data_IF_768943835166
#
_entry.id   IF_768943835166
#
_cell.length_a   1.000
_cell.length_b   1.000
_cell.length_c   1.000
_cell.angle_alpha   90.00
_cell.angle_beta   90.00
_cell.angle_gamma   90.00
#
_symmetry.space_group_name_H-M   'P 1'
#
loop_
_entity.id
_entity.type
_entity.pdbx_description
1 polymer ?
#
# COMPACT_ATOMS: atom_id res chain seq x y z
N UNK A 1 -54.86 19.58 38.34
CA UNK A 1 -54.14 18.75 37.60
C UNK A 1 -53.08 18.79 37.42
N UNK A 2 -51.61 18.31 38.54
CA UNK A 2 -50.11 19.02 38.21
C UNK A 2 -50.18 18.37 36.93
N UNK A 3 -49.08 18.91 35.92
CA UNK A 3 -48.26 18.54 35.11
C UNK A 3 -46.88 17.71 35.63
N UNK A 4 -47.06 16.26 35.30
CA UNK A 4 -45.66 15.79 34.71
C UNK A 4 -44.75 16.40 34.39
N UNK A 5 -43.84 16.77 35.03
CA UNK A 5 -42.72 17.40 34.16
C UNK A 5 -41.57 15.22 34.28
N UNK A 6 -41.62 15.26 32.85
CA UNK A 6 -40.81 14.15 32.55
C UNK A 6 -39.46 14.85 32.00
N UNK A 7 -38.47 14.52 32.84
CA UNK A 7 -36.73 14.96 32.97
C UNK A 7 -36.68 13.54 32.06
N UNK A 8 -35.86 13.80 30.76
CA UNK A 8 -35.33 12.96 29.61
C UNK A 8 -34.33 11.78 31.14
N UNK A 9 -34.52 11.15 31.31
CA UNK A 9 -33.64 10.07 32.22
C UNK A 9 -32.27 9.98 30.74
N UNK A 10 -31.12 10.26 31.15
CA UNK A 10 -29.70 9.72 30.59
C UNK A 10 -30.08 8.14 31.01
N UNK A 11 -30.01 7.25 29.52
CA UNK A 11 -29.86 5.92 30.11
C UNK A 11 -28.05 6.21 29.91
N UNK A 12 -28.09 5.97 30.99
CA UNK A 12 -25.80 5.57 30.57
C UNK A 12 -26.24 4.20 30.03
N UNK A 13 -25.55 4.06 28.28
CA UNK A 13 -25.56 2.58 28.27
C UNK A 13 -24.91 1.81 28.78
N UNK A 14 -24.92 0.58 29.35
CA UNK A 14 -23.56 -0.24 30.03
C UNK A 14 -22.34 -0.18 29.06
N UNK A 15 -21.22 -0.51 29.45
CA UNK A 15 -20.06 -0.09 29.01
C UNK A 15 -20.00 -1.55 27.44
N UNK A 16 -19.20 -1.10 26.86
CA UNK A 16 -19.72 -2.28 25.60
C UNK A 16 -18.09 -2.64 25.57
N UNK A 17 -17.88 -3.96 26.10
CA UNK A 17 -16.96 -4.71 24.93
C UNK A 17 -16.24 -4.78 23.88
N UNK A 18 -15.91 -4.17 22.87
CA UNK A 18 -15.73 -4.62 21.36
C UNK A 18 -14.76 -5.21 20.67
N UNK A 19 -14.34 -6.08 21.42
CA UNK A 19 -13.41 -7.13 21.35
C UNK A 19 -13.98 -8.54 21.60
N UNK A 20 -13.22 -9.87 21.47
CA UNK A 20 -13.76 -10.91 21.82
C UNK A 20 -12.30 -12.31 22.08
N UNK A 21 -12.67 -13.09 22.94
CA UNK A 21 -11.57 -14.08 22.97
C UNK A 21 -10.75 -14.43 21.57
N UNK A 22 -9.68 -14.47 21.69
CA UNK A 22 -8.60 -14.90 20.73
C UNK A 22 -8.21 -13.66 19.56
N UNK A 23 -8.52 -12.43 19.98
CA UNK A 23 -8.38 -11.32 19.18
C UNK A 23 -7.10 -10.91 19.82
N UNK A 24 -6.43 -10.44 19.34
CA UNK A 24 -4.92 -9.89 19.73
C UNK A 24 -4.47 -8.60 18.65
N UNK A 25 -3.91 -7.82 18.95
CA UNK A 25 -2.87 -6.45 18.58
C UNK A 25 -1.10 -6.97 19.00
N UNK A 26 -0.20 -6.04 17.88
CA UNK A 26 1.02 -6.15 18.40
C UNK A 26 1.47 -4.62 17.93
N UNK A 27 2.45 -4.43 18.85
CA UNK A 27 2.82 -2.79 19.41
C UNK A 27 4.17 -2.60 19.09
N UNK A 28 4.73 -1.81 17.84
CA UNK A 28 6.18 -1.53 18.88
C UNK A 28 6.16 -0.40 19.38
N UNK A 29 6.93 -0.47 20.27
CA UNK A 29 7.58 0.72 21.06
C UNK A 29 8.85 1.24 20.93
N UNK A 30 8.83 2.39 20.43
CA UNK A 30 9.72 3.29 20.25
C UNK A 30 10.47 4.50 21.27
N UNK A 31 11.72 3.95 21.98
CA UNK A 31 11.92 5.37 23.03
C UNK A 31 13.30 5.97 22.83
N UNK A 32 13.20 7.19 22.43
CA UNK A 32 14.05 8.32 22.09
C UNK A 32 14.36 9.39 23.45
N UNK A 33 15.40 10.12 23.18
CA UNK A 33 15.39 11.22 24.02
C UNK A 33 17.13 10.92 25.14
N UNK A 34 16.57 11.77 26.40
CA UNK A 34 17.80 12.24 27.31
C UNK A 34 17.38 10.82 28.65
N UNK A 35 17.86 10.28 28.76
CA UNK A 35 17.95 9.20 30.26
C UNK A 35 17.84 8.25 29.78
N UNK A 36 17.04 6.77 30.56
CA UNK A 36 16.78 5.49 30.33
C UNK A 36 15.64 5.09 30.94
N UNK A 37 14.64 4.37 30.29
CA UNK A 37 13.20 3.76 30.65
C UNK A 37 13.95 2.60 32.27
N UNK A 38 13.19 2.46 33.07
CA UNK A 38 13.76 1.70 34.42
C UNK A 38 13.55 0.01 33.04
N UNK A 39 14.28 -1.03 33.75
CA UNK A 39 14.55 -2.25 33.08
C UNK A 39 13.38 -2.98 32.80
N UNK A 40 12.18 -2.89 34.06
CA UNK A 40 10.82 -3.42 34.01
C UNK A 40 9.94 -2.80 32.68
N UNK A 41 10.10 -1.43 32.34
CA UNK A 41 9.79 -1.15 31.19
C UNK A 41 10.14 -0.48 29.66
N UNK A 42 11.24 -0.78 29.83
CA UNK A 42 12.17 -0.55 28.71
C UNK A 42 11.43 -1.55 27.44
N UNK A 43 10.74 -1.48 27.02
CA UNK A 43 9.83 -2.57 26.31
C UNK A 43 9.86 -2.13 24.97
N UNK A 44 10.08 -2.87 24.04
CA UNK A 44 10.61 -2.35 22.52
C UNK A 44 9.68 -2.94 21.47
N UNK A 45 8.79 -4.16 21.78
CA UNK A 45 7.69 -4.86 21.33
C UNK A 45 6.44 -5.33 22.70
N UNK A 46 5.31 -5.17 22.10
CA UNK A 46 4.48 -5.71 23.37
C UNK A 46 3.53 -6.23 22.07
N UNK A 47 2.77 -7.52 22.65
CA UNK A 47 1.18 -8.43 21.93
C UNK A 47 0.44 -8.32 23.03
N UNK A 48 -1.02 -8.03 22.83
CA UNK A 48 -1.95 -8.25 23.35
C UNK A 48 -3.08 -9.11 22.80
N UNK A 49 -3.34 -10.33 23.71
CA UNK A 49 -4.03 -11.06 23.35
C UNK A 49 -5.30 -11.02 24.58
N UNK A 50 -6.81 -10.51 24.19
CA UNK A 50 -7.94 -11.02 24.42
C UNK A 50 -8.37 -12.53 25.19
N UNK A 51 -8.27 -12.80 26.36
CA UNK A 51 -9.15 -14.19 26.87
C UNK A 51 -10.54 -14.19 27.00
N UNK A 52 -11.14 -14.69 27.49
CA UNK A 52 -12.60 -15.02 27.91
C UNK A 52 -13.04 -13.08 28.48
N UNK A 53 -14.16 -13.15 27.32
CA UNK A 53 -15.07 -11.74 27.82
C UNK A 53 -16.23 -12.18 28.17
N UNK A 54 -16.58 -11.79 30.00
CA UNK A 54 -17.98 -11.64 30.47
C UNK A 54 -18.67 -10.04 30.73
N UNK A 55 -19.22 -9.78 29.94
CA UNK A 55 -19.74 -8.57 30.20
C UNK A 55 -19.04 -7.58 29.56
N UNK A 56 -18.97 -6.65 30.69
CA UNK A 56 -17.89 -5.52 30.62
C UNK A 56 -16.37 -6.04 31.48
N UNK A 57 -16.32 -7.17 31.79
CA UNK A 57 -15.20 -7.51 32.67
C UNK A 57 -14.39 -8.66 31.63
N UNK A 58 -12.78 -8.61 31.79
CA UNK A 58 -12.10 -9.80 30.88
C UNK A 58 -10.76 -9.49 31.10
N UNK A 59 -10.18 -10.09 30.40
CA UNK A 59 -8.78 -10.39 30.96
C UNK A 59 -7.94 -10.30 29.42
N UNK A 60 -6.51 -9.69 29.50
CA UNK A 60 -5.61 -10.26 28.70
C UNK A 60 -4.43 -10.63 28.96
N UNK A 61 -3.78 -11.18 27.83
CA UNK A 61 -2.76 -11.83 28.14
C UNK A 61 -1.52 -10.90 27.35
N UNK A 62 -0.65 -10.17 28.13
CA UNK A 62 0.58 -9.51 27.35
C UNK A 62 1.93 -9.97 27.60
N UNK A 63 2.22 -10.40 26.32
CA UNK A 63 3.89 -10.45 26.35
C UNK A 63 4.13 -9.36 25.58
N UNK A 64 5.38 -8.81 26.44
CA UNK A 64 6.03 -8.02 26.44
C UNK A 64 7.90 -8.46 25.68
N UNK A 65 8.71 -8.03 24.82
CA UNK A 65 9.85 -8.22 24.64
C UNK A 65 11.01 -6.81 24.91
N UNK A 66 11.60 -7.08 26.02
CA UNK A 66 12.46 -5.88 26.27
C UNK A 66 13.65 -5.62 25.62
N UNK A 67 14.15 -4.56 25.81
CA UNK A 67 15.53 -3.81 24.87
C UNK A 67 16.64 -5.01 25.25
N UNK A 68 16.97 -5.72 26.50
CA UNK A 68 17.83 -6.72 26.90
C UNK A 68 17.61 -8.05 25.98
N UNK A 69 16.85 -8.00 25.31
CA UNK A 69 16.12 -9.40 24.59
C UNK A 69 15.50 -10.34 25.18
N UNK A 70 15.00 -10.38 26.54
CA UNK A 70 13.90 -10.93 27.58
C UNK A 70 12.41 -10.81 26.87
N UNK A 71 11.86 -11.55 27.39
CA UNK A 71 10.57 -11.80 27.16
C UNK A 71 9.77 -11.94 28.36
N UNK A 72 8.54 -11.37 28.65
CA UNK A 72 7.99 -11.43 30.17
C UNK A 72 6.25 -11.22 29.42
N UNK A 73 5.73 -11.87 30.57
CA UNK A 73 4.38 -12.07 29.99
C UNK A 73 3.65 -11.82 31.50
N UNK A 74 2.41 -11.22 31.38
CA UNK A 74 1.71 -11.16 32.53
C UNK A 74 -0.31 -11.42 31.97
N UNK A 75 -1.00 -11.25 32.88
CA UNK A 75 -2.24 -10.85 32.46
C UNK A 75 -2.69 -10.14 33.09
N UNK A 76 -3.81 -8.96 32.38
CA UNK A 76 -4.25 -7.33 33.06
C UNK A 76 -5.48 -8.25 32.68
N UNK A 77 -6.21 -8.07 34.17
CA UNK A 77 -7.59 -7.58 34.42
C UNK A 77 -8.63 -6.23 34.05
N UNK A 78 -9.42 -6.45 33.08
CA UNK A 78 -10.37 -5.03 32.85
C UNK A 78 -11.80 -5.19 33.29
N UNK A 79 -12.05 -4.49 33.18
CA UNK A 79 -13.87 -4.38 34.53
C UNK A 79 -13.73 -3.12 33.95
N UNK A 80 -14.53 -2.25 33.18
CA UNK A 80 -15.46 -1.26 33.10
C UNK A 80 -16.27 -0.47 33.86
N UNK A 81 -16.74 -1.49 34.64
CA UNK A 81 -17.82 -1.10 35.55
C UNK A 81 -16.94 -0.42 36.96
N UNK A 82 -15.60 -0.88 37.12
CA UNK A 82 -14.73 -0.41 37.83
C UNK A 82 -14.23 0.51 38.08
N UNK A 83 -14.29 0.79 36.25
CA UNK A 83 -13.08 1.56 35.91
C UNK A 83 -11.39 1.21 35.78
N UNK A 84 -11.33 0.01 35.59
CA UNK A 84 -9.95 -1.35 35.14
C UNK A 84 -9.95 -1.23 33.06
N UNK A 85 -9.16 0.05 33.29
CA UNK A 85 -8.75 0.13 32.17
C UNK A 85 -7.06 0.08 31.62
N UNK A 86 -6.34 -0.56 32.51
CA UNK A 86 -5.22 -0.98 32.70
C UNK A 86 -4.41 -0.07 31.55
N UNK A 87 -4.31 1.44 32.01
CA UNK A 87 -3.19 2.38 31.46
C UNK A 87 -4.18 2.58 29.80
N UNK A 88 -5.58 2.55 30.33
CA UNK A 88 -6.73 2.65 28.85
C UNK A 88 -5.51 1.74 27.43
N UNK A 89 -5.78 0.54 27.53
CA UNK A 89 -5.35 -0.25 26.54
C UNK A 89 -6.21 -0.64 25.61
N UNK A 90 -7.55 -0.48 26.65
CA UNK A 90 -8.72 -0.99 26.31
C UNK A 90 -10.08 0.41 26.88
N UNK A 91 -10.90 0.75 26.08
CA UNK A 91 -11.39 1.83 26.15
C UNK A 91 -12.87 1.28 26.12
N UNK A 92 -14.39 1.67 26.60
CA UNK A 92 -15.70 0.67 25.98
C UNK A 92 -15.56 1.65 24.74
N UNK A 93 -15.96 0.48 23.90
CA UNK A 93 -16.53 0.94 22.20
C UNK A 93 -17.44 1.66 22.26
N UNK A 94 -18.77 1.98 22.90
CA UNK A 94 -19.83 2.87 22.69
C UNK A 94 -19.54 4.02 22.61
N UNK A 95 -18.28 4.46 23.45
CA UNK A 95 -18.21 6.29 23.83
C UNK A 95 -18.03 6.56 22.56
N UNK A 96 -18.38 8.04 22.29
CA UNK A 96 -18.16 8.86 21.39
C UNK A 96 -17.65 10.61 21.56
N UNK A 97 -17.54 11.25 21.00
CA UNK A 97 -17.38 12.68 21.10
C UNK A 97 -17.67 13.40 22.16
N UNK A 98 -17.36 13.95 23.46
CA UNK A 98 -17.74 14.78 24.83
C UNK A 98 -17.99 13.34 25.34
N UNK A 99 -18.01 12.24 25.31
CA UNK A 99 -18.13 11.44 26.31
C UNK A 99 -17.15 11.29 27.32
N UNK A 100 -17.57 10.72 28.70
CA UNK A 100 -15.93 10.43 29.30
C UNK A 100 -16.10 8.79 30.01
N UNK A 101 -15.19 8.40 30.60
CA UNK A 101 -15.16 7.46 30.95
C UNK A 101 -13.92 7.66 32.63
N UNK A 102 -14.29 6.54 33.71
CA UNK A 102 -13.87 6.46 34.84
C UNK A 102 -12.77 5.65 34.39
N UNK A 103 -11.35 5.76 35.39
CA UNK A 103 -10.13 5.54 35.42
C UNK A 103 -10.20 5.52 36.87
N UNK A 104 -9.76 3.96 37.38
CA UNK A 104 -9.37 4.21 38.53
C UNK A 104 -7.82 4.06 39.06
N UNK A 105 -7.20 4.53 37.82
CA UNK A 105 -5.32 4.78 38.14
C UNK A 105 -4.96 3.93 38.70
N UNK A 106 -5.02 2.53 38.82
CA UNK A 106 -4.20 1.53 40.21
C UNK A 106 -2.73 2.47 40.34
N UNK A 107 -1.74 2.73 39.26
CA UNK A 107 -0.53 3.27 39.05
C UNK A 107 -0.37 4.97 40.10
N UNK A 108 -1.83 5.40 39.97
CA UNK A 108 -1.51 6.94 40.45
C UNK A 108 -2.02 6.98 41.57
N UNK A 109 -3.47 6.63 42.13
CA UNK A 109 -4.01 6.08 43.76
C UNK A 109 -4.99 7.40 43.29
N UNK A 110 -4.94 8.09 41.89
CA UNK A 110 -6.32 9.18 42.05
C UNK A 110 -6.84 8.95 40.41
N UNK A 111 -7.89 8.71 40.77
CA UNK A 111 -9.13 8.79 39.43
C UNK A 111 -9.26 9.72 38.85
N UNK A 112 -9.09 9.29 37.40
CA UNK A 112 -9.49 10.19 36.44
C UNK A 112 -10.57 9.83 35.59
N UNK A 113 -11.14 11.07 35.29
CA UNK A 113 -12.35 11.13 33.90
C UNK A 113 -11.32 11.02 32.64
N UNK A 114 -11.54 10.52 31.92
CA UNK A 114 -11.00 10.26 30.25
C UNK A 114 -11.52 11.01 29.86
N UNK A 115 -11.59 11.88 28.47
CA UNK A 115 -12.51 12.58 27.62
C UNK A 115 -12.22 12.38 26.47
N UNK A 116 -13.08 11.73 25.66
CA UNK A 116 -13.31 11.40 24.39
C UNK A 116 -13.23 12.96 23.22
N UNK A 117 -12.45 13.51 22.70
CA UNK A 117 -12.37 14.56 22.15
C UNK A 117 -12.49 15.15 21.01
N UNK A 118 -12.49 14.02 20.36
CA UNK A 118 -12.65 13.54 18.57
C UNK A 118 -12.64 12.38 17.97
N UNK A 119 -13.26 12.26 16.44
CA UNK A 119 -13.08 11.03 16.08
C UNK A 119 -12.70 11.19 14.73
N UNK A 120 -11.74 10.49 13.95
CA UNK A 120 -11.58 10.57 12.42
C UNK A 120 -11.18 9.43 12.25
N UNK A 121 -11.77 9.30 10.20
CA UNK A 121 -11.57 8.38 9.60
C UNK A 121 -10.00 7.64 9.31
N UNK A 122 -9.43 6.70 9.81
CA UNK A 122 -7.81 6.60 9.11
C UNK A 122 -7.92 5.51 8.70
N UNK A 123 -6.63 5.13 7.77
CA UNK A 123 -6.10 3.79 7.47
C UNK A 123 -5.58 3.47 8.74
N UNK A 124 -5.92 2.01 9.22
CA UNK A 124 -5.31 1.26 10.38
C UNK A 124 -4.77 0.37 9.71
N UNK A 125 -3.73 -0.10 9.81
CA UNK A 125 -3.41 -1.53 9.46
C UNK A 125 -4.23 -2.30 7.98
N UNK A 126 -4.23 -1.85 7.09
CA UNK A 126 -4.83 -1.86 5.57
C UNK A 126 -6.50 -1.54 5.75
N UNK A 127 -6.66 -1.54 6.42
CA UNK A 127 -8.36 -1.02 6.53
C UNK A 127 -9.21 0.02 7.37
N UNK A 128 -9.86 0.97 6.75
CA UNK A 128 -10.52 1.93 7.13
C UNK A 128 -11.28 2.08 8.15
N UNK A 129 -10.72 2.75 9.43
CA UNK A 129 -11.30 2.68 10.65
C UNK A 129 -11.89 4.09 11.26
N UNK A 130 -13.01 4.33 12.07
CA UNK A 130 -12.91 5.29 12.32
C UNK A 130 -12.12 4.98 13.98
N UNK A 131 -10.98 6.16 14.16
CA UNK A 131 -10.36 6.27 15.48
C UNK A 131 -11.20 7.53 16.63
N UNK A 132 -10.92 7.26 17.65
CA UNK A 132 -10.97 7.85 18.87
C UNK A 132 -9.87 8.70 19.48
N UNK A 133 -9.90 9.60 19.67
CA UNK A 133 -8.74 10.75 20.27
C UNK A 133 -9.15 11.07 21.87
N UNK A 134 -8.08 10.73 23.11
CA UNK A 134 -8.90 11.11 24.38
C UNK A 134 -7.61 11.60 25.26
N UNK A 135 -7.64 12.06 26.12
CA UNK A 135 -6.91 12.60 26.84
C UNK A 135 -7.44 12.56 28.89
N UNK A 136 -6.70 12.96 29.40
CA UNK A 136 -6.85 13.63 30.89
C UNK A 136 -5.75 14.69 31.54
N UNK A 137 -6.37 14.59 32.26
CA UNK A 137 -5.09 16.05 32.98
C UNK A 137 -3.96 16.35 33.10
N UNK A 138 -3.40 14.47 32.84
CA UNK A 138 -1.92 14.05 33.26
C UNK A 138 -1.34 13.72 32.11
N UNK A 139 -1.74 12.68 30.90
CA UNK A 139 -1.48 12.05 29.92
C UNK A 139 -1.78 12.81 28.92
N UNK A 140 -1.22 12.58 27.84
CA UNK A 140 -1.13 12.74 26.37
C UNK A 140 -2.47 12.09 25.18
N UNK A 141 -2.81 12.70 24.50
CA UNK A 141 -3.59 12.43 23.45
C UNK A 141 -3.51 10.78 23.17
N UNK A 142 -3.81 9.56 23.55
CA UNK A 142 -4.04 8.63 22.91
C UNK A 142 -4.96 8.27 21.62
N UNK A 143 -5.05 7.17 21.14
CA UNK A 143 -5.96 6.81 19.67
C UNK A 143 -6.76 5.61 19.69
N UNK A 144 -8.00 5.27 19.87
CA UNK A 144 -8.52 4.17 19.89
C UNK A 144 -8.83 3.95 18.73
N UNK A 145 -9.47 2.42 18.09
CA UNK A 145 -10.48 2.04 17.54
C UNK A 145 -11.57 2.27 18.21
N UNK A 146 -12.69 2.80 16.98
CA UNK A 146 -13.83 3.52 17.99
C UNK A 146 -14.51 2.13 18.11
N UNK A 147 -14.51 0.97 17.06
CA UNK A 147 -15.44 0.14 16.85
C UNK A 147 -15.28 -0.70 17.78
N UNK A 148 -13.96 -1.24 17.96
CA UNK A 148 -13.40 -2.38 18.97
C UNK A 148 -12.86 -1.51 20.39
N UNK A 149 -12.89 -0.35 20.58
CA UNK A 149 -12.34 0.29 22.00
C UNK A 149 -11.07 -0.18 22.39
N UNK A 150 -9.90 -0.62 21.11
CA UNK A 150 -8.52 -1.11 21.58
C UNK A 150 -7.76 0.31 21.35
N UNK A 151 -6.80 0.26 21.72
CA UNK A 151 -5.67 1.15 21.48
C UNK A 151 -4.82 0.93 20.06
N UNK A 152 -4.35 2.20 19.69
CA UNK A 152 -3.62 2.04 18.62
C UNK A 152 -2.76 2.76 18.52
N UNK A 153 -2.27 3.99 19.40
CA UNK A 153 -0.85 4.28 19.29
C UNK A 153 -1.32 5.63 20.06
N UNK A 154 0.47 6.10 20.69
CA UNK A 154 0.39 7.63 21.30
C UNK A 154 1.50 8.04 21.16
N UNK A 155 1.83 9.14 21.48
CA UNK A 155 3.36 9.81 21.84
C UNK A 155 3.45 10.35 23.07
N UNK A 156 3.78 9.89 23.74
CA UNK A 156 3.68 10.71 25.53
C UNK A 156 4.97 10.74 26.03
N UNK A 157 5.43 12.13 26.12
CA UNK A 157 6.59 13.04 26.36
C UNK A 157 7.01 12.75 27.75
N UNK A 158 8.03 12.31 28.36
CA UNK A 158 7.92 12.16 29.75
C UNK A 158 9.03 13.06 29.72
N UNK A 159 9.06 14.01 30.98
CA UNK A 159 9.49 15.03 31.30
C UNK A 159 9.82 15.31 32.79
N UNK A 160 11.46 15.19 33.80
CA UNK A 160 11.50 15.43 34.79
C UNK A 160 10.64 14.47 36.04
N UNK A 161 10.25 13.19 35.50
CA UNK A 161 9.50 12.11 36.17
C UNK A 161 10.26 11.08 36.68
N UNK A 162 9.89 11.12 37.89
CA UNK A 162 10.60 10.23 39.11
C UNK A 162 9.66 8.44 39.06
N UNK A 163 10.22 8.04 38.64
CA UNK A 163 9.11 6.38 38.77
C UNK A 163 8.61 5.88 40.03
N UNK A 164 7.71 5.01 40.53
CA UNK A 164 7.56 4.37 41.72
C UNK A 164 8.71 3.55 42.68
N UNK A 165 9.71 3.57 41.53
CA UNK A 165 10.97 2.70 41.48
C UNK A 165 12.32 3.75 41.76
N UNK A 166 11.90 4.94 42.37
CA UNK A 166 13.23 5.62 41.81
C UNK A 166 13.71 6.09 40.71
N UNK A 167 13.40 5.59 39.67
CA UNK A 167 14.23 5.77 38.55
C UNK A 167 13.98 7.35 37.69
N UNK A 168 15.18 8.41 38.01
CA UNK A 168 14.60 9.99 36.89
C UNK A 168 14.86 9.71 35.50
N UNK A 169 13.86 10.14 35.28
CA UNK A 169 13.20 10.00 33.90
C UNK A 169 13.97 12.18 33.61
N UNK A 170 15.05 12.27 33.15
CA UNK A 170 14.78 13.33 32.40
C UNK A 170 14.26 13.99 31.29
N UNK A 171 14.06 13.13 29.96
CA UNK A 171 13.55 14.10 28.86
C UNK A 171 13.11 12.97 27.93
N UNK A 172 11.94 11.82 27.85
CA UNK A 172 11.97 10.57 27.05
C UNK A 172 10.77 10.91 26.20
N UNK A 173 10.71 10.33 24.77
CA UNK A 173 9.60 10.32 24.50
C UNK A 173 9.67 8.88 24.06
N UNK A 174 8.10 8.54 23.99
CA UNK A 174 8.04 7.49 24.19
C UNK A 174 6.28 6.86 22.74
N UNK A 175 7.38 6.62 21.75
CA UNK A 175 6.43 6.15 20.69
C UNK A 175 5.48 5.28 20.59
N UNK A 176 4.28 4.55 20.90
CA UNK A 176 3.88 3.24 21.09
C UNK A 176 3.08 3.24 19.74
N UNK A 177 3.06 2.33 18.44
CA UNK A 177 2.36 2.03 17.31
C UNK A 177 1.93 0.85 17.22
N UNK A 178 0.45 0.37 16.84
CA UNK A 178 -0.17 -0.82 16.58
C UNK A 178 0.34 -0.93 14.94
N UNK A 179 1.20 -2.28 14.63
CA UNK A 179 2.00 -3.13 14.24
C UNK A 179 1.32 -4.07 13.29
N UNK A 180 0.37 -4.74 13.48
CA UNK A 180 -0.27 -6.38 13.24
C UNK A 180 -1.52 -6.61 14.21
N UNK A 181 -2.54 -7.21 13.25
CA UNK A 181 -3.91 -7.46 14.73
C UNK A 181 -4.46 -8.79 13.69
N UNK A 182 -5.68 -9.42 14.13
CA UNK A 182 -6.52 -10.11 13.62
C UNK A 182 -7.83 -9.35 13.66
N UNK A 183 -7.73 -8.63 14.70
CA UNK A 183 -8.97 -7.80 14.92
C UNK A 183 -9.92 -7.16 13.66
N UNK A 184 -9.05 -7.25 12.72
CA UNK A 184 -9.69 -6.79 11.43
C UNK A 184 -8.83 -7.00 10.27
N UNK A 185 -9.39 -7.42 9.03
CA UNK A 185 -8.94 -7.71 8.17
C UNK A 185 -8.22 -6.31 7.34
N UNK A 186 -7.36 -6.42 6.59
CA UNK A 186 -7.15 -5.18 5.32
C UNK A 186 -8.27 -5.18 4.61
N UNK A 187 -8.87 -4.36 4.24
CA UNK A 187 -9.77 -4.01 3.62
C UNK A 187 -9.00 -4.21 1.89
N UNK A 188 -9.12 -5.17 1.29
CA UNK A 188 -9.15 -4.73 -0.36
C UNK A 188 -9.77 -3.30 -0.52
N UNK A 189 -8.90 -2.38 -1.18
CA UNK A 189 -9.77 -1.00 -1.37
C UNK A 189 -9.93 -1.58 -2.72
N UNK A 190 -11.21 -1.47 -3.02
CA UNK A 190 -12.27 -2.10 -4.03
C UNK A 190 -11.99 -0.77 -4.79
N UNK A 191 -10.70 -0.25 -5.26
CA UNK A 191 -11.01 0.20 -6.76
C UNK A 191 -12.36 0.69 -7.52
N UNK A 192 -13.17 1.57 -7.33
CA UNK A 192 -14.15 2.09 -7.87
C UNK A 192 -13.84 1.46 -9.71
N UNK A 193 -14.29 0.19 -9.58
CA UNK A 193 -14.09 -0.34 -11.32
C UNK A 193 -14.07 0.84 -12.31
N UNK A 194 -15.57 1.79 -11.97
CA UNK A 194 -15.97 2.33 -12.67
C UNK A 194 -15.01 3.93 -13.00
N UNK A 195 -14.40 4.27 -12.29
CA UNK A 195 -13.32 5.14 -13.04
C UNK A 195 -12.08 4.41 -13.63
N UNK A 196 -11.57 3.35 -12.69
CA UNK A 196 -10.62 2.49 -13.61
C UNK A 196 -11.01 2.35 -15.41
N UNK A 197 -12.11 1.77 -15.72
CA UNK A 197 -12.69 1.56 -16.80
C UNK A 197 -12.08 2.72 -17.48
N UNK A 198 -13.35 3.90 -17.50
CA UNK A 198 -12.90 5.06 -17.89
C UNK A 198 -11.74 6.19 -18.21
N UNK A 199 -10.89 5.46 -17.18
CA UNK A 199 -9.57 5.95 -17.46
C UNK A 199 -8.67 5.14 -18.09
N UNK A 200 -8.93 3.93 -18.24
CA UNK A 200 -8.69 3.22 -19.02
C UNK A 200 -8.89 3.41 -20.87
N UNK A 201 -10.31 3.68 -21.00
CA UNK A 201 -10.83 3.61 -22.40
C UNK A 201 -10.44 5.22 -22.64
N UNK A 202 -10.00 6.06 -21.67
CA UNK A 202 -9.80 7.29 -21.81
C UNK A 202 -8.06 7.49 -22.79
N UNK A 203 -6.90 6.53 -21.86
CA UNK A 203 -5.68 6.13 -22.08
C UNK A 203 -5.78 5.63 -23.31
N UNK A 204 -6.47 4.63 -23.71
CA UNK A 204 -6.90 3.93 -24.85
C UNK A 204 -7.30 4.98 -25.83
N UNK A 205 -8.13 5.73 -25.71
CA UNK A 205 -8.69 6.77 -26.98
C UNK A 205 -7.28 7.63 -26.95
N UNK A 206 -6.76 8.33 -26.16
CA UNK A 206 -6.07 8.68 -26.34
C UNK A 206 -4.53 8.46 -26.90
N UNK A 207 -4.03 7.36 -26.60
CA UNK A 207 -2.87 6.34 -27.24
C UNK A 207 -3.16 6.17 -28.61
N UNK A 208 -4.50 5.94 -28.99
CA UNK A 208 -5.34 5.45 -30.74
C UNK A 208 -5.13 6.90 -30.97
N UNK A 209 -5.74 8.34 -30.46
CA UNK A 209 -5.36 9.11 -31.32
C UNK A 209 -3.94 9.72 -31.41
N UNK A 210 -2.97 10.12 -30.44
CA UNK A 210 -1.95 10.05 -30.31
C UNK A 210 -1.22 9.68 -31.76
N UNK A 211 -1.28 7.96 -31.86
CA UNK A 211 -0.96 7.26 -33.24
C UNK A 211 -1.12 7.73 -34.18
N UNK A 212 -2.59 7.92 -34.23
CA UNK A 212 -3.58 8.26 -35.80
C UNK A 212 -3.01 10.05 -36.32
N UNK A 213 -2.90 10.78 -35.07
CA UNK A 213 -1.90 12.00 -35.36
C UNK A 213 -0.75 12.00 -36.03
N UNK A 214 0.49 10.89 -35.20
CA UNK A 214 1.76 10.95 -35.83
C UNK A 214 1.61 9.84 -37.27
N UNK A 215 0.64 9.25 -37.14
CA UNK A 215 0.34 8.62 -39.29
C UNK A 215 -0.07 9.82 -39.98
N UNK A 216 -0.97 10.78 -39.67
CA UNK A 216 -1.57 11.46 -40.39
C UNK A 216 -0.29 12.89 -40.61
N UNK A 217 0.16 12.62 -39.87
CA UNK A 217 1.24 13.92 -39.77
C UNK A 217 2.47 13.98 -40.75
N UNK A 218 3.08 12.33 -40.58
CA UNK A 218 4.10 11.97 -41.31
C UNK A 218 3.82 11.39 -42.80
N UNK A 219 2.44 10.79 -42.86
CA UNK A 219 1.72 10.96 -44.55
C UNK A 219 1.76 12.43 -45.13
N UNK A 220 2.21 13.63 -44.51
CA UNK A 220 1.96 14.73 -45.10
C UNK A 220 3.02 15.13 -45.29
N UNK A 221 4.13 14.91 -44.79
CA UNK A 221 5.61 15.20 -44.87
C UNK A 221 6.71 14.30 -45.02
N UNK A 222 7.67 13.86 -45.90
CA UNK A 222 8.13 13.27 -45.99
C UNK A 222 9.58 13.48 -44.91
N UNK A 223 9.33 13.13 -44.00
CA UNK A 223 10.10 13.05 -42.75
C UNK A 223 11.81 12.91 -43.45
N UNK A 224 12.61 14.48 -43.00
CA UNK A 224 13.96 14.34 -43.81
C UNK A 224 14.83 13.12 -43.10
N UNK A 225 15.75 12.41 -44.10
CA UNK A 225 16.55 12.03 -43.40
C UNK A 225 17.11 12.13 -42.23
N UNK A 226 16.93 11.76 -41.03
CA UNK A 226 17.62 12.38 -39.83
C UNK A 226 19.11 13.00 -39.96
N UNK A 227 19.15 14.65 -40.10
CA UNK A 227 20.35 14.99 -40.19
C UNK A 227 21.65 15.04 -39.28
N UNK A 228 21.23 13.89 -38.14
CA UNK A 228 22.25 14.21 -36.81
C UNK A 228 23.24 13.29 -36.61
N UNK A 229 24.41 13.88 -36.72
CA UNK A 229 25.52 13.30 -36.36
C UNK A 229 25.58 12.02 -35.76
N UNK A 230 26.48 10.93 -36.17
CA UNK A 230 26.22 9.80 -35.50
C UNK A 230 27.43 9.51 -33.85
N UNK A 231 27.65 10.68 -33.47
CA UNK A 231 27.85 11.55 -32.18
C UNK A 231 26.64 11.54 -31.28
N UNK A 232 26.06 12.73 -32.00
CA UNK A 232 24.57 12.83 -31.45
C UNK A 232 23.70 11.80 -31.31
N UNK A 233 23.45 11.00 -32.43
CA UNK A 233 22.67 9.73 -31.88
C UNK A 233 23.05 8.67 -30.96
N UNK A 234 24.19 8.58 -30.81
CA UNK A 234 24.72 8.05 -29.98
C UNK A 234 24.44 8.82 -28.26
N UNK A 235 24.57 9.94 -28.47
CA UNK A 235 24.44 10.63 -27.01
C UNK A 235 23.11 10.93 -26.84
N UNK A 236 22.05 11.06 -27.56
CA UNK A 236 20.53 11.09 -27.33
C UNK A 236 20.18 9.78 -27.17
N UNK A 237 20.80 8.51 -27.47
CA UNK A 237 20.15 7.33 -27.02
C UNK A 237 20.51 7.01 -25.62
N UNK A 238 21.91 7.26 -25.19
CA UNK A 238 22.64 7.20 -23.98
C UNK A 238 21.51 7.71 -22.77
N UNK A 239 21.21 9.17 -23.07
CA UNK A 239 20.35 10.01 -22.19
C UNK A 239 18.82 9.33 -22.42
N UNK A 240 17.89 8.82 -23.55
CA UNK A 240 16.50 8.64 -23.38
C UNK A 240 16.50 7.64 -22.35
N UNK A 241 17.90 6.54 -22.73
CA UNK A 241 17.69 5.13 -21.52
C UNK A 241 17.55 5.67 -19.93
N UNK A 242 18.68 6.58 -19.68
CA UNK A 242 19.01 6.72 -18.83
C UNK A 242 17.51 7.86 -18.23
N UNK A 243 17.24 8.59 -18.88
CA UNK A 243 15.84 9.43 -18.49
C UNK A 243 14.73 8.20 -18.29
N UNK A 244 14.40 7.30 -18.94
CA UNK A 244 13.30 6.23 -19.03
C UNK A 244 13.47 5.62 -17.89
N UNK A 245 15.08 5.15 -17.31
CA UNK A 245 15.20 3.97 -16.28
C UNK A 245 15.01 5.06 -14.91
N UNK A 246 15.48 6.22 -14.78
CA UNK A 246 15.11 6.95 -13.58
C UNK A 246 13.25 7.67 -13.50
N UNK A 247 13.06 8.00 -14.68
CA UNK A 247 11.47 8.18 -14.66
C UNK A 247 10.64 7.25 -13.71
N UNK A 248 11.30 5.93 -15.07
CA UNK A 248 10.61 4.59 -14.21
C UNK A 248 10.59 4.16 -12.81
N UNK A 249 12.05 4.60 -12.20
CA UNK A 249 12.46 3.80 -10.68
C UNK A 249 11.67 5.13 -10.35
N UNK A 250 11.33 6.19 -10.39
CA UNK A 250 10.66 7.55 -9.56
C UNK A 250 9.56 7.69 -9.42
N UNK A 251 8.82 7.05 -10.30
CA UNK A 251 7.35 6.60 -10.66
C UNK A 251 7.26 5.84 -9.47
N UNK A 252 7.60 4.57 -9.37
CA UNK A 252 7.16 3.41 -8.64
C UNK A 252 7.90 3.83 -7.49
N UNK A 253 8.50 3.94 -7.15
CA UNK A 253 9.19 4.62 -5.74
C UNK A 253 8.41 5.69 -4.79
N UNK A 254 7.42 6.71 -5.88
CA UNK A 254 7.13 8.15 -5.65
C UNK A 254 5.70 8.39 -5.92
N UNK A 255 5.34 7.74 -6.70
CA UNK A 255 4.01 7.88 -7.23
C UNK A 255 2.71 7.30 -6.07
N UNK A 256 2.27 7.86 -5.77
CA UNK A 256 1.24 7.51 -4.36
C UNK A 256 0.02 6.91 -4.89
N UNK A 257 0.14 5.33 -5.44
CA UNK A 257 -0.52 4.33 -5.57
C UNK A 257 -1.95 4.49 -4.45
N UNK A 258 -1.42 4.13 -3.58
CA UNK A 258 -2.51 4.13 -2.82
C UNK A 258 -3.49 4.96 -2.52
N UNK A 259 -2.54 6.40 -2.87
CA UNK A 259 -3.83 7.73 -2.93
C UNK A 259 -4.52 8.42 -3.80
N UNK A 260 -4.84 7.38 -5.12
CA UNK A 260 -4.76 7.78 -5.85
C UNK A 260 -6.15 6.54 -6.65
N UNK A 261 -6.36 5.82 -5.40
CA UNK A 261 -7.28 4.90 -5.74
C UNK A 261 -7.59 3.77 -6.85
N UNK A 262 -6.33 3.22 -7.50
CA UNK A 262 -5.37 2.52 -8.61
C UNK A 262 -4.86 1.57 -7.98
N UNK A 263 -5.10 0.29 -7.92
CA UNK A 263 -4.28 -0.59 -7.67
C UNK A 263 -2.56 -0.88 -8.75
N UNK A 264 -1.66 -1.58 -7.96
CA UNK A 264 -0.52 -0.95 -8.77
C UNK A 264 -1.15 -2.23 -10.00
N UNK A 265 -1.26 -3.74 -9.80
CA UNK A 265 -2.30 -3.82 -10.99
C UNK A 265 -3.10 -2.77 -12.58
N UNK A 266 -3.48 -2.20 -11.58
CA UNK A 266 -4.23 -1.58 -12.94
C UNK A 266 -3.85 -0.29 -13.44
N UNK A 267 -2.14 -0.01 -12.50
CA UNK A 267 -1.67 1.04 -12.73
C UNK A 267 -0.18 0.08 -14.19
N UNK A 268 -0.06 -1.11 -13.85
CA UNK A 268 0.96 -1.99 -14.87
C UNK A 268 -0.01 -2.27 -15.98
N UNK A 269 -1.21 -2.43 -16.18
CA UNK A 269 -2.04 -2.64 -17.00
C UNK A 269 -1.94 -1.16 -18.06
N UNK A 270 -2.18 0.04 -17.42
CA UNK A 270 -2.09 1.10 -18.26
C UNK A 270 -0.64 1.79 -18.91
N UNK A 271 0.54 1.37 -18.10
CA UNK A 271 2.06 1.42 -18.36
C UNK A 271 1.94 0.48 -19.74
N UNK A 272 1.81 -0.82 -19.97
CA UNK A 272 1.81 -1.73 -20.91
C UNK A 272 0.51 -1.33 -21.63
N UNK A 273 0.03 -0.76 -21.75
CA UNK A 273 -1.24 -0.35 -23.15
C UNK A 273 0.03 1.06 -23.53
N UNK A 274 0.28 1.65 -23.06
CA UNK A 274 1.14 3.26 -23.09
C UNK A 274 2.19 2.57 -23.80
N UNK A 275 2.65 1.42 -23.27
CA UNK A 275 4.11 1.26 -24.33
C UNK A 275 3.83 0.11 -25.80
N UNK A 276 3.23 -0.42 -25.42
CA UNK A 276 2.66 -1.29 -26.66
C UNK A 276 2.29 -0.41 -27.91
N UNK A 277 1.17 0.65 -27.36
CA UNK A 277 0.79 1.70 -28.51
C UNK A 277 2.38 2.36 -28.96
N UNK A 278 3.24 2.98 -28.01
CA UNK A 278 4.75 3.48 -28.78
C UNK A 278 5.12 2.54 -29.59
N UNK A 279 5.10 0.79 -29.27
CA UNK A 279 5.74 -0.05 -30.34
C UNK A 279 5.09 0.30 -31.95
N UNK A 280 3.84 0.49 -31.44
CA UNK A 280 3.31 0.28 -32.53
C UNK A 280 3.51 1.63 -33.39
N UNK A 281 3.31 3.29 -32.58
CA UNK A 281 4.11 4.26 -33.13
C UNK A 281 5.31 3.68 -34.24
N UNK A 282 6.25 3.19 -33.41
CA UNK A 282 7.79 3.25 -33.68
C UNK A 282 7.91 2.55 -34.87
N UNK A 283 6.73 1.73 -35.48
CA UNK A 283 6.69 0.40 -36.55
C UNK A 283 6.43 1.70 -37.65
N UNK A 284 5.43 2.26 -37.49
CA UNK A 284 5.62 3.20 -38.32
C UNK A 284 6.31 4.27 -38.95
N UNK A 285 7.15 4.63 -37.67
CA UNK A 285 8.34 5.40 -38.60
C UNK A 285 9.60 4.63 -39.29
N UNK A 286 9.25 3.22 -38.43
CA UNK A 286 10.47 2.34 -39.25
C UNK A 286 9.81 2.05 -41.37
N UNK A 287 8.31 2.09 -41.00
CA UNK A 287 7.93 2.50 -42.54
C UNK A 287 8.56 3.27 -43.33
N UNK A 288 8.69 4.56 -42.73
CA UNK A 288 8.88 5.44 -43.53
C UNK A 288 10.24 6.17 -43.76
N UNK A 289 11.12 4.92 -42.92
CA UNK A 289 12.44 4.97 -43.48
C UNK A 289 13.06 5.72 -42.38
N UNK A 290 12.49 5.70 -41.19
CA UNK A 290 13.44 6.65 -40.35
C UNK A 290 13.69 5.65 -38.83
N UNK A 291 14.37 5.26 -39.73
CA UNK A 291 14.81 3.98 -38.44
C UNK A 291 15.74 4.12 -37.02
N UNK A 292 16.85 5.30 -37.64
CA UNK A 292 16.97 5.96 -36.34
C UNK A 292 15.84 6.16 -34.84
N UNK A 293 14.41 6.61 -35.07
CA UNK A 293 13.61 7.10 -33.94
C UNK A 293 12.87 6.08 -34.20
N UNK A 294 12.87 4.54 -34.94
CA UNK A 294 12.45 3.40 -34.43
C UNK A 294 13.25 2.93 -33.51
N UNK A 295 14.19 2.75 -33.53
CA UNK A 295 15.86 2.04 -32.82
C UNK A 295 15.42 2.74 -31.50
N UNK A 296 15.59 4.05 -31.19
CA UNK A 296 15.31 5.11 -29.85
C UNK A 296 14.11 4.26 -28.79
N UNK A 297 12.93 4.37 -29.64
CA UNK A 297 11.46 4.48 -29.04
C UNK A 297 11.48 2.34 -28.73
N UNK A 298 12.42 1.84 -29.48
CA UNK A 298 12.05 0.22 -29.20
C UNK A 298 13.01 0.15 -27.86
N UNK A 299 14.00 0.56 -27.86
CA UNK A 299 14.66 0.89 -26.77
C UNK A 299 14.17 1.56 -25.33
N UNK A 300 13.32 1.99 -25.49
CA UNK A 300 13.05 3.24 -24.55
C UNK A 300 11.69 2.20 -23.79
N UNK A 301 11.12 1.58 -24.81
CA UNK A 301 10.01 0.79 -24.58
C UNK A 301 10.33 -0.79 -23.64
N UNK A 302 11.81 -1.34 -24.19
CA UNK A 302 12.17 -2.29 -23.50
C UNK A 302 12.79 -2.23 -22.52
N UNK A 303 13.33 -1.28 -22.19
CA UNK A 303 13.97 -0.31 -20.68
C UNK A 303 12.92 -0.29 -19.56
N UNK A 304 11.88 0.34 -20.30
CA UNK A 304 10.50 0.75 -19.25
C UNK A 304 10.20 -0.44 -19.14
N UNK A 305 9.64 -1.69 -19.94
CA UNK A 305 9.14 -2.95 -19.42
C UNK A 305 10.19 -3.64 -18.38
N UNK A 306 11.16 -4.17 -18.86
CA UNK A 306 12.45 -4.88 -18.19
C UNK A 306 11.77 -4.31 -16.22
N UNK A 307 11.73 -2.87 -16.45
CA UNK A 307 11.65 -2.15 -15.31
C UNK A 307 10.64 -2.56 -14.03
N UNK A 308 9.16 -2.44 -15.15
CA UNK A 308 8.34 -2.76 -14.38
C UNK A 308 7.81 -3.92 -14.17
N UNK A 309 8.24 -4.53 -14.98
CA UNK A 309 8.17 -6.16 -14.94
C UNK A 309 8.76 -6.34 -13.74
N UNK A 310 9.94 -6.04 -12.95
CA UNK A 310 11.07 -6.32 -12.37
C UNK A 310 9.91 -5.93 -11.02
N UNK A 311 9.35 -4.77 -11.29
CA UNK A 311 8.78 -3.98 -10.03
C UNK A 311 7.95 -4.78 -9.38
N UNK A 312 7.13 -5.56 -10.61
CA UNK A 312 5.43 -6.20 -9.90
C UNK A 312 6.25 -7.46 -9.33
N UNK A 313 7.28 -8.29 -9.83
CA UNK A 313 7.90 -8.85 -8.94
C UNK A 313 8.31 -8.37 -7.42
N UNK A 314 9.33 -7.38 -7.43
CA UNK A 314 9.25 -6.71 -6.29
C UNK A 314 8.32 -6.77 -5.24
N UNK A 315 7.39 -6.05 -5.41
CA UNK A 315 6.22 -5.61 -4.98
C UNK A 315 4.79 -6.77 -4.70
N UNK A 316 4.70 -7.83 -5.36
CA UNK A 316 4.00 -8.72 -5.35
C UNK A 316 4.77 -9.95 -5.23
N UNK A 317 5.57 -10.23 -4.54
CA UNK A 317 6.68 -11.33 -4.71
C UNK A 317 5.70 -12.66 -4.46
N UNK A 318 5.81 -13.57 -5.44
CA UNK A 318 5.12 -14.83 -5.69
C UNK A 318 4.76 -15.90 -4.13
N UNK A 319 3.95 -15.26 -3.96
CA UNK A 319 3.74 -15.67 -1.97
C UNK A 319 2.56 -17.46 -2.60
N UNK A 320 2.59 -17.93 -1.40
CA UNK A 320 1.63 -19.38 -1.68
C UNK A 320 -0.05 -18.63 -1.76
N UNK A 321 -0.50 -17.57 -1.57
CA UNK A 321 -1.35 -16.50 -1.29
C UNK A 321 -1.71 -16.52 -2.59
N UNK A 322 -1.01 -15.74 -3.60
CA UNK A 322 -1.10 -15.36 -5.08
C UNK A 322 -0.94 -16.91 -5.86
N UNK A 323 -0.33 -18.19 -5.66
CA UNK A 323 -0.42 -18.69 -6.27
C UNK A 323 -1.37 -19.38 -6.40
N UNK A 324 -2.57 -19.52 -4.95
CA UNK A 324 -3.57 -19.97 -4.94
C UNK A 324 -4.33 -18.76 -5.48
N UNK A 325 -4.73 -18.05 -5.74
CA UNK A 325 -5.33 -16.67 -6.28
C UNK A 325 -5.14 -17.24 -8.37
N UNK A 326 -3.84 -17.33 -8.57
CA UNK A 326 -3.71 -17.64 -10.28
C UNK A 326 -4.26 -19.05 -10.27
N UNK A 327 -4.84 -20.19 -9.41
CA UNK A 327 -5.04 -21.64 -9.71
C UNK A 327 -6.66 -21.88 -9.36
N UNK A 328 -6.90 -21.01 -8.66
CA UNK A 328 -8.29 -21.30 -7.75
C UNK A 328 -9.77 -21.58 -8.38
N UNK A 329 -9.04 -21.65 -10.51
CA UNK A 329 -10.26 -22.05 -11.32
C UNK A 329 -9.49 -22.16 -12.31
N UNK A 330 -10.41 -24.00 -13.56
CA UNK A 330 -9.46 -23.66 -14.54
C UNK A 330 -9.30 -23.12 -15.30
N UNK A 331 -10.37 -21.64 -15.34
CA UNK A 331 -10.19 -20.33 -16.13
C UNK A 331 -8.13 -19.39 -15.67
N UNK A 332 -8.62 -19.18 -14.89
CA UNK A 332 -7.57 -18.28 -14.08
C UNK A 332 -6.18 -19.12 -14.57
N UNK A 333 -6.32 -20.67 -13.78
CA UNK A 333 -4.98 -21.62 -14.42
C UNK A 333 -4.44 -21.78 -15.97
N UNK A 334 -5.67 -22.01 -16.70
CA UNK A 334 -5.00 -21.22 -18.19
C UNK A 334 -4.99 -20.19 -18.64
N UNK A 335 -5.80 -19.11 -18.13
CA UNK A 335 -5.16 -17.20 -18.37
C UNK A 335 -3.57 -17.36 -17.83
N UNK A 336 -3.27 -17.75 -16.68
CA UNK A 336 -2.38 -17.64 -16.20
C UNK A 336 -0.83 -18.22 -16.53
N UNK A 337 -0.73 -19.55 -17.58
CA UNK A 337 -0.13 -20.75 -17.90
C UNK A 337 -0.25 -19.35 -19.59
N UNK A 338 -1.21 -19.32 -20.11
CA UNK A 338 -1.12 -18.54 -21.34
C UNK A 338 -0.31 -17.36 -21.14
N UNK A 339 -0.48 -16.30 -20.30
CA UNK A 339 -0.20 -15.56 -20.28
C UNK A 339 1.97 -14.86 -20.19
N UNK A 340 2.11 -16.41 -19.40
CA UNK A 340 3.39 -17.03 -19.23
C UNK A 340 4.03 -17.21 -20.53
N UNK A 341 3.58 -18.04 -21.14
CA UNK A 341 3.34 -18.78 -22.73
C UNK A 341 3.82 -17.58 -23.22
N UNK A 342 2.78 -16.33 -23.70
CA UNK A 342 3.39 -15.34 -24.72
C UNK A 342 4.02 -14.20 -24.10
N UNK A 343 4.04 -13.80 -22.62
CA UNK A 343 5.03 -12.84 -22.31
C UNK A 343 6.38 -13.05 -21.84
N UNK A 344 6.93 -14.56 -21.62
CA UNK A 344 8.21 -14.64 -21.70
C UNK A 344 9.31 -14.77 -22.95
N UNK A 345 8.59 -15.47 -23.71
CA UNK A 345 9.32 -15.18 -25.07
C UNK A 345 9.85 -13.44 -25.80
N UNK A 346 8.34 -12.65 -25.31
CA UNK A 346 8.78 -11.21 -25.32
C UNK A 346 9.51 -10.59 -24.62
N UNK A 347 10.04 -11.08 -23.48
CA UNK A 347 10.72 -10.63 -22.77
C UNK A 347 12.59 -11.01 -23.35
N UNK A 348 12.68 -12.16 -23.57
CA UNK A 348 13.35 -12.93 -23.27
C UNK A 348 14.16 -12.06 -25.27
N UNK A 349 13.55 -11.79 -26.08
CA UNK A 349 13.27 -10.78 -26.92
C UNK A 349 13.89 -9.95 -27.40
N UNK A 350 12.38 -9.40 -26.36
CA UNK A 350 12.91 -7.54 -25.75
C UNK A 350 14.44 -7.50 -24.88
N UNK A 351 15.00 -7.99 -24.46
CA UNK A 351 16.05 -8.40 -23.31
C UNK A 351 17.49 -8.49 -24.60
N UNK A 352 17.16 -9.38 -25.56
CA UNK A 352 18.17 -9.60 -26.35
C UNK A 352 18.38 -8.46 -27.66
N UNK A 353 17.31 -7.95 -27.48
CA UNK A 353 17.08 -7.00 -28.62
C UNK A 353 18.23 -5.72 -27.84
N UNK A 354 17.83 -5.27 -26.96
CA UNK A 354 18.36 -4.05 -25.69
C UNK A 354 19.92 -4.57 -26.14
N UNK A 355 20.27 -6.26 -25.71
CA UNK A 355 21.75 -6.35 -25.94
C UNK A 355 22.18 -6.29 -27.00
N UNK A 356 21.66 -6.40 -28.13
CA UNK A 356 22.20 -6.56 -29.22
C UNK A 356 22.53 -4.79 -30.11
N UNK A 357 21.78 -3.98 -29.14
CA UNK A 357 22.00 -2.07 -29.54
C UNK A 357 23.54 -1.83 -30.17
N UNK A 358 23.42 -1.04 -31.39
CA UNK A 358 24.96 -0.66 -31.92
C UNK A 358 24.34 0.56 -32.38
N UNK A 359 25.06 1.88 -31.82
CA UNK A 359 24.92 3.06 -32.70
C UNK A 359 25.44 2.99 -33.92
N UNK A 360 24.80 3.12 -34.89
CA UNK A 360 24.89 3.04 -36.97
C UNK A 360 25.64 1.93 -37.07
N UNK A 361 25.23 0.83 -36.53
CA UNK A 361 25.43 -0.07 -37.14
C UNK A 361 24.18 -0.99 -38.36
N UNK A 362 25.24 -1.10 -39.76
CA UNK A 362 24.15 -1.02 -40.96
C UNK A 362 23.00 -2.82 -40.74
N UNK A 363 24.00 -3.96 -39.43
CA UNK A 363 23.56 -4.64 -39.52
C UNK A 363 22.49 -4.93 -38.39
N UNK A 364 22.56 -3.92 -37.44
CA UNK A 364 21.41 -3.83 -36.30
C UNK A 364 20.33 -4.63 -36.91
N UNK A 365 19.14 -5.01 -35.65
CA UNK A 365 18.31 -5.87 -36.17
C UNK A 365 17.12 -5.03 -36.31
N UNK A 366 16.76 -3.99 -35.97
CA UNK A 366 16.40 -2.73 -36.18
C UNK A 366 15.43 -2.27 -37.66
N UNK A 367 17.01 -2.63 -38.70
CA UNK A 367 16.60 -2.49 -40.11
C UNK A 367 16.10 -3.75 -40.80
N UNK A 368 15.99 -5.06 -40.45
CA UNK A 368 15.43 -5.71 -41.00
C UNK A 368 13.87 -6.19 -40.84
N UNK A 369 13.23 -6.40 -41.90
CA UNK A 369 12.19 -6.61 -42.37
C UNK A 369 10.95 -7.90 -41.05
N UNK A 370 12.18 -8.79 -41.32
CA UNK A 370 11.71 -10.35 -40.87
C UNK A 370 12.01 -9.83 -38.87
N UNK A 371 12.40 -9.22 -37.93
CA UNK A 371 12.61 -8.82 -36.59
C UNK A 371 11.83 -7.72 -36.34
N UNK A 372 11.39 -6.86 -37.05
CA UNK A 372 10.37 -5.81 -37.11
C UNK A 372 8.67 -6.68 -36.59
N UNK A 373 8.80 -7.55 -37.96
CA UNK A 373 7.75 -8.71 -37.48
C UNK A 373 7.62 -9.16 -36.24
N UNK A 374 8.75 -9.92 -35.35
CA UNK A 374 9.10 -10.79 -34.72
C UNK A 374 8.90 -9.46 -33.65
N UNK A 375 9.13 -8.49 -33.33
CA UNK A 375 8.99 -7.82 -32.71
C UNK A 375 7.36 -7.26 -32.49
N UNK A 376 6.52 -6.98 -33.10
CA UNK A 376 4.93 -7.69 -33.21
C UNK A 376 3.92 -8.56 -32.68
N UNK A 377 4.97 -9.32 -33.35
CA UNK A 377 4.29 -10.54 -33.27
C UNK A 377 4.40 -11.51 -31.88
N UNK A 378 5.42 -11.16 -31.14
CA UNK A 378 5.99 -11.23 -29.68
C UNK A 378 4.80 -10.69 -28.77
N UNK A 379 4.85 -9.11 -29.19
CA UNK A 379 4.40 -8.12 -27.92
C UNK A 379 3.19 -7.88 -28.12
N UNK A 380 2.42 -7.60 -29.58
CA UNK A 380 0.90 -7.99 -29.76
C UNK A 380 -0.17 -9.06 -28.69
N UNK A 381 0.03 -10.64 -29.25
CA UNK A 381 -0.86 -11.56 -28.08
C UNK A 381 0.18 -11.66 -27.01
N UNK A 382 0.91 -11.15 -26.46
CA UNK A 382 1.82 -11.00 -25.23
C UNK A 382 0.76 -10.04 -24.37
N UNK A 383 0.85 -8.77 -24.85
CA UNK A 383 -0.13 -7.46 -24.67
C UNK A 383 -1.99 -7.85 -24.38
N UNK A 384 -2.52 -8.87 -25.50
CA UNK A 384 -3.41 -8.87 -25.46
C UNK A 384 -3.89 -10.70 -24.43
N UNK A 385 -3.13 -11.08 -24.19
CA UNK A 385 -2.74 -11.86 -23.02
C UNK A 385 -2.77 -11.62 -21.88
N UNK A 386 -2.14 -10.75 -21.88
CA UNK A 386 -1.94 -9.88 -20.37
C UNK A 386 -2.92 -8.86 -20.12
N UNK A 387 -4.03 -8.36 -21.40
CA UNK A 387 -5.18 -7.60 -21.00
C UNK A 387 -6.12 -8.41 -20.73
N UNK A 388 -6.43 -9.64 -21.10
CA UNK A 388 -7.59 -10.84 -21.19
C UNK A 388 -7.18 -11.47 -19.58
N UNK A 389 -6.22 -11.86 -19.12
CA UNK A 389 -5.80 -12.19 -17.66
C UNK A 389 -5.82 -10.93 -16.35
N UNK A 390 -5.83 -10.09 -16.87
CA UNK A 390 -5.72 -9.08 -16.02
C UNK A 390 -7.75 -8.81 -15.86
N UNK A 391 -8.35 -8.92 -17.15
CA UNK A 391 -9.83 -9.10 -16.94
C UNK A 391 -10.28 -10.06 -16.50
N UNK A 392 -9.75 -11.47 -16.60
CA UNK A 392 -10.19 -12.45 -15.55
C UNK A 392 -10.26 -12.51 -14.39
N UNK A 393 -9.47 -12.09 -13.48
CA UNK A 393 -8.49 -11.96 -12.47
C UNK A 393 -9.48 -10.88 -11.56
N UNK A 394 -10.07 -9.83 -12.40
CA UNK A 394 -9.95 -8.26 -11.64
C UNK A 394 -11.49 -8.01 -11.86
N UNK A 395 -12.28 -8.48 -12.71
CA UNK A 395 -13.58 -8.98 -13.43
C UNK A 395 -14.35 -9.88 -13.11
N UNK A 396 -15.91 -9.43 -12.91
CA UNK A 396 -17.05 -10.43 -13.13
C UNK A 396 -16.88 -10.81 -14.11
N UNK A 397 -16.60 -10.18 -15.30
CA UNK A 397 -17.12 -10.22 -16.56
C UNK A 397 -17.02 -12.06 -17.24
N UNK A 398 -15.93 -12.79 -16.98
CA UNK A 398 -15.74 -14.23 -16.81
C UNK A 398 -16.54 -15.06 -16.32
N UNK A 399 -16.89 -14.51 -14.91
CA UNK A 399 -17.68 -15.33 -13.69
C UNK A 399 -18.92 -14.97 -13.46
#
# INVERSE_FOLDING_TARGET
MPSLIIFPGFAFEDPIVGVKEGDWIEFEVIIEGKGSMPPTHDVTWMRMTVMEVEGPAFSMNVTSRYSNGTIGTAIWPYNFNEGEHEGWTVIPANLSTGDTFYDLARHTEQPVNVTILREEEKMVLGAMRTVTYGHDVVRDVKIWDKKTGFFLGSVEPIKNKTTKSGHYIEDLVVTTNAIATNIWQPQEIESDDSGFYWLFALVLAATALVSLIAIIIGRKKKIPENSLSSASQTKIAILSIIGIILIEIGTILFFPFNSIGISFAQFNLIMQTIWTAVVLVSMWFRKEGNYFVHEITLLIVMCAWIIGFSAVIFMDPLSLASLEAFSNTTLRLIMNLLHGVFSVPAIVFGIWLVALWRPNSTSFPGKTKKLAILTTAFWIPSYIVGVLDFMVLHTTFFG
#
